data_IF_345713567767
#
_entry.id   IF_345713567767
#
_cell.length_a   1.000
_cell.length_b   1.000
_cell.length_c   1.000
_cell.angle_alpha   90.00
_cell.angle_beta   90.00
_cell.angle_gamma   90.00
#
_symmetry.space_group_name_H-M   'P 1'
#
loop_
_entity.id
_entity.type
_entity.pdbx_description
1 polymer ?
#
# COMPACT_ATOMS: atom_id res chain seq x y z
N UNK A 1 -30.22 25.64 11.00
CA UNK A 1 -30.77 25.99 9.48
C UNK A 1 -28.94 25.58 8.65
N UNK A 2 -29.21 24.71 7.73
CA UNK A 2 -28.36 25.12 6.96
C UNK A 2 -28.80 26.01 6.01
N UNK A 3 -28.17 27.15 5.56
CA UNK A 3 -27.83 28.28 4.88
C UNK A 3 -28.70 27.94 3.18
N UNK A 4 -29.64 27.07 3.12
CA UNK A 4 -29.69 26.79 1.42
C UNK A 4 -28.98 26.82 0.43
N UNK A 5 -27.05 26.93 0.74
CA UNK A 5 -26.48 26.57 -0.10
C UNK A 5 -25.85 25.69 0.26
N UNK A 6 -25.17 24.78 -1.13
CA UNK A 6 -25.16 23.46 -1.62
C UNK A 6 -23.40 23.63 -1.67
N UNK A 7 -22.75 22.52 -1.79
CA UNK A 7 -22.75 21.02 -1.25
C UNK A 7 -23.38 21.84 0.71
N UNK A 8 -23.80 20.89 1.11
CA UNK A 8 -23.96 21.42 2.78
C UNK A 8 -22.62 20.81 3.64
N UNK A 9 -21.66 20.09 2.80
CA UNK A 9 -20.31 19.70 3.63
C UNK A 9 -19.46 20.42 2.20
N UNK A 10 -18.61 21.75 2.72
CA UNK A 10 -17.50 22.20 1.49
C UNK A 10 -16.59 21.97 1.85
N UNK A 11 -16.43 20.56 3.07
CA UNK A 11 -15.07 20.71 3.32
C UNK A 11 -14.34 19.47 1.58
N UNK A 12 -13.26 19.47 1.77
CA UNK A 12 -12.55 18.67 0.98
C UNK A 12 -12.43 17.33 1.59
N UNK A 13 -12.97 16.24 0.85
CA UNK A 13 -12.67 14.87 1.67
C UNK A 13 -10.94 14.42 1.87
N UNK A 14 -11.21 14.24 2.82
CA UNK A 14 -9.71 13.45 3.18
C UNK A 14 -9.25 12.37 2.82
N UNK A 15 -8.23 11.89 1.74
CA UNK A 15 -7.62 10.40 1.82
C UNK A 15 -7.12 9.97 2.90
N UNK A 16 -7.39 8.43 3.33
CA UNK A 16 -6.67 7.77 4.22
C UNK A 16 -5.01 8.21 3.80
N UNK A 17 -4.32 8.06 4.97
CA UNK A 17 -3.00 8.35 4.97
C UNK A 17 -1.84 6.76 4.31
N UNK A 18 -2.75 5.85 5.17
CA UNK A 18 -2.10 4.45 5.30
C UNK A 18 -3.32 3.43 5.08
N UNK A 19 -2.80 2.25 4.80
CA UNK A 19 -3.25 1.28 4.26
C UNK A 19 -4.22 1.08 4.87
N UNK A 20 -5.73 0.70 4.37
CA UNK A 20 -6.78 0.95 5.38
C UNK A 20 -6.48 -1.15 6.28
N UNK A 21 -6.37 -2.24 5.23
CA UNK A 21 -5.75 -3.52 6.01
C UNK A 21 -4.62 -3.59 7.15
N UNK A 22 -3.84 -3.04 6.81
CA UNK A 22 -2.58 -3.16 8.00
C UNK A 22 -3.12 -2.00 9.11
N UNK A 23 -3.97 -0.78 9.44
CA UNK A 23 -4.86 -0.39 10.14
C UNK A 23 -5.92 -1.45 11.07
N UNK A 24 -6.38 -2.16 10.33
CA UNK A 24 -7.43 -3.08 10.73
C UNK A 24 -6.64 -4.12 11.49
N UNK A 25 -5.96 -4.76 11.34
CA UNK A 25 -5.15 -5.65 11.60
C UNK A 25 -4.54 -5.02 13.03
N UNK A 26 -3.48 -3.99 12.54
CA UNK A 26 -3.41 -3.46 14.30
C UNK A 26 -4.19 -2.73 15.10
N UNK A 27 -5.41 -2.44 14.93
CA UNK A 27 -6.58 -2.29 16.11
C UNK A 27 -6.98 -3.58 15.91
N UNK A 28 -7.38 -4.56 15.92
CA UNK A 28 -7.59 -5.89 16.19
C UNK A 28 -6.68 -6.14 17.23
N UNK A 29 -5.75 -6.28 16.98
CA UNK A 29 -4.37 -6.67 18.03
C UNK A 29 -3.93 -5.93 18.92
N UNK A 30 -4.16 -4.41 19.20
CA UNK A 30 -4.44 -3.47 20.42
C UNK A 30 -5.06 -3.89 21.13
N UNK A 31 -6.44 -3.86 20.47
CA UNK A 31 -8.10 -4.50 21.31
C UNK A 31 -7.38 -5.62 22.35
N UNK A 32 -6.90 -6.90 21.35
CA UNK A 32 -6.66 -8.20 22.28
C UNK A 32 -5.36 -7.99 23.01
N UNK A 33 -4.40 -7.07 23.05
CA UNK A 33 -3.36 -6.68 23.85
C UNK A 33 -4.30 -6.39 24.78
N UNK A 34 -4.81 -5.10 24.93
CA UNK A 34 -5.71 -4.37 26.02
C UNK A 34 -6.32 -5.44 26.90
N UNK A 35 -6.91 -6.35 26.21
CA UNK A 35 -8.08 -7.24 27.30
C UNK A 35 -6.89 -7.74 28.10
N UNK A 36 -6.38 -8.48 27.43
CA UNK A 36 -5.21 -9.42 28.25
C UNK A 36 -4.13 -8.35 29.45
N UNK A 37 -3.87 -7.53 29.15
CA UNK A 37 -3.08 -6.41 29.99
C UNK A 37 -4.36 -6.33 31.14
N UNK A 38 -5.78 -6.40 31.26
CA UNK A 38 -6.57 -5.92 32.18
C UNK A 38 -6.94 -7.27 32.68
N UNK A 39 -6.71 -8.30 32.38
CA UNK A 39 -6.53 -9.59 33.22
C UNK A 39 -5.41 -9.58 34.24
N UNK A 40 -4.15 -9.20 33.87
CA UNK A 40 -2.70 -9.68 34.44
C UNK A 40 -3.51 -9.09 36.02
N UNK A 41 -3.67 -8.36 36.61
CA UNK A 41 -3.40 -8.21 38.09
C UNK A 41 -4.02 -9.27 38.17
N UNK A 42 -5.19 -9.93 37.71
CA UNK A 42 -5.96 -11.17 38.67
C UNK A 42 -4.89 -12.61 38.58
N UNK A 43 -4.09 -12.43 38.06
CA UNK A 43 -2.76 -13.71 37.85
C UNK A 43 -2.10 -13.42 39.48
N UNK A 44 -1.51 -14.52 39.71
CA UNK A 44 -1.39 -14.55 41.48
C UNK A 44 0.57 -15.07 41.10
N UNK A 45 0.89 -14.23 41.79
CA UNK A 45 2.43 -14.77 42.54
C UNK A 45 3.78 -14.08 41.01
N UNK A 46 4.50 -14.69 41.30
CA UNK A 46 5.89 -14.38 40.38
C UNK A 46 5.70 -14.50 38.46
N UNK A 47 4.86 -15.41 38.51
CA UNK A 47 4.54 -15.93 37.22
C UNK A 47 4.56 -15.11 36.38
N UNK A 48 3.16 -14.12 36.79
CA UNK A 48 2.75 -13.20 36.02
C UNK A 48 3.61 -12.28 35.22
N UNK A 49 4.81 -12.38 35.50
CA UNK A 49 5.61 -11.61 34.48
C UNK A 49 6.08 -12.42 33.53
N UNK A 50 6.42 -13.73 33.68
CA UNK A 50 6.35 -14.94 32.78
C UNK A 50 5.67 -15.03 31.24
N UNK A 51 3.89 -15.17 32.23
CA UNK A 51 2.95 -14.99 31.21
C UNK A 51 2.65 -13.98 30.47
N UNK A 52 2.95 -12.55 31.03
CA UNK A 52 2.87 -11.69 30.45
C UNK A 52 3.69 -11.46 29.28
N UNK A 53 5.12 -11.48 29.19
CA UNK A 53 5.80 -11.69 28.31
C UNK A 53 5.70 -12.71 27.48
N UNK A 54 5.24 -13.81 27.65
CA UNK A 54 4.79 -15.45 26.84
C UNK A 54 3.85 -14.62 25.73
N UNK A 55 2.40 -14.19 26.52
CA UNK A 55 1.29 -13.84 25.74
C UNK A 55 1.61 -12.41 24.72
N UNK A 56 2.43 -11.64 25.29
CA UNK A 56 2.69 -10.49 24.90
C UNK A 56 4.15 -10.92 23.05
N UNK A 57 4.68 -11.77 23.41
CA UNK A 57 5.46 -12.35 22.41
C UNK A 57 4.59 -12.86 21.45
N UNK A 58 3.77 -13.96 21.52
CA UNK A 58 2.90 -14.38 20.60
C UNK A 58 1.94 -13.79 20.07
N UNK A 59 1.15 -12.82 20.80
CA UNK A 59 0.64 -11.91 19.23
C UNK A 59 1.18 -10.56 18.68
N UNK A 60 2.66 -10.60 19.55
CA UNK A 60 3.33 -10.01 18.76
C UNK A 60 3.43 -10.58 17.18
N UNK A 61 4.65 -11.98 17.23
CA UNK A 61 4.36 -13.15 16.16
C UNK A 61 3.55 -12.95 15.65
N UNK A 62 1.88 -13.19 15.80
CA UNK A 62 1.24 -13.23 15.56
C UNK A 62 0.81 -11.87 14.55
N UNK A 63 0.74 -10.93 15.05
CA UNK A 63 0.52 -9.64 14.55
C UNK A 63 1.54 -9.34 12.90
N UNK A 64 2.98 -9.58 13.53
CA UNK A 64 3.96 -9.29 12.62
C UNK A 64 3.56 -10.41 11.09
N UNK A 65 3.52 -11.56 11.39
CA UNK A 65 3.33 -12.82 10.37
C UNK A 65 2.00 -11.70 9.73
N UNK A 66 0.77 -11.39 10.15
CA UNK A 66 -0.43 -11.07 9.30
C UNK A 66 0.01 -9.74 8.99
N UNK A 67 0.86 -8.68 9.23
CA UNK A 67 0.86 -7.49 8.51
C UNK A 67 1.86 -7.52 7.37
N UNK A 68 2.94 -9.07 7.40
CA UNK A 68 4.02 -9.12 6.45
C UNK A 68 2.87 -9.51 5.16
N UNK A 69 1.80 -10.41 5.51
CA UNK A 69 1.36 -10.74 4.58
C UNK A 69 0.10 -9.54 3.47
N UNK A 70 0.11 -9.14 4.37
CA UNK A 70 -0.80 -7.41 3.49
C UNK A 70 -0.13 -6.44 3.41
N UNK A 71 1.62 -6.57 3.40
CA UNK A 71 2.42 -5.44 3.33
C UNK A 71 2.63 -5.36 1.75
N UNK A 72 2.85 -3.96 0.83
CA UNK A 72 3.15 -3.87 -0.45
C UNK A 72 4.71 -3.71 -0.60
N UNK A 73 5.57 -3.82 0.98
CA UNK A 73 6.79 -3.38 0.76
C UNK A 73 7.95 -4.45 0.95
N UNK A 74 7.66 -5.67 0.45
CA UNK A 74 8.39 -6.76 0.18
C UNK A 74 9.84 -6.54 -0.72
N UNK A 75 9.77 -5.47 -1.93
CA UNK A 75 10.69 -5.62 -2.39
C UNK A 75 10.57 -3.70 -2.38
N UNK A 76 11.41 -2.86 -2.39
CA UNK A 76 10.74 -1.18 -2.70
C UNK A 76 11.82 -0.44 -3.26
N UNK A 77 12.08 0.15 -4.32
CA UNK A 77 13.19 1.31 -5.34
C UNK A 77 12.79 2.45 -5.25
N UNK A 78 13.32 3.38 -5.26
CA UNK A 78 12.64 4.58 -5.61
C UNK A 78 13.81 5.67 -6.34
N UNK A 79 14.05 6.23 -7.00
CA UNK A 79 14.39 7.06 -8.00
C UNK A 79 13.82 8.89 -7.83
N UNK A 80 14.81 9.60 -7.87
CA UNK A 80 14.26 11.39 -8.58
C UNK A 80 14.77 11.38 -9.60
N UNK A 81 13.72 11.54 -10.41
CA UNK A 81 14.42 12.00 -12.05
C UNK A 81 13.22 13.37 -12.24
N UNK A 82 13.89 14.11 -13.49
CA UNK A 82 13.59 14.82 -14.38
C UNK A 82 12.24 14.01 -15.59
N UNK A 83 11.06 13.63 -15.37
CA UNK A 83 10.14 13.22 -16.07
C UNK A 83 8.69 13.59 -16.89
N UNK A 84 8.49 13.14 -18.22
CA UNK A 84 7.47 13.74 -18.73
C UNK A 84 6.25 13.23 -17.91
N UNK A 85 5.24 14.11 -17.52
CA UNK A 85 4.33 14.27 -16.53
C UNK A 85 2.57 13.10 -17.40
N UNK A 86 2.12 14.13 -18.53
CA UNK A 86 1.21 14.10 -19.24
C UNK A 86 0.90 13.85 -20.65
N UNK A 87 0.40 13.39 -21.49
CA UNK A 87 0.19 13.53 -22.50
C UNK A 87 -0.28 14.98 -23.03
N UNK A 88 0.57 15.42 -24.43
CA UNK A 88 0.01 17.09 -25.36
C UNK A 88 0.64 17.55 -24.25
N UNK A 89 1.54 17.59 -22.90
CA UNK A 89 2.60 18.39 -22.67
C UNK A 89 3.84 18.48 -22.79
N UNK A 90 4.40 19.54 -23.16
CA UNK A 90 5.64 19.16 -23.14
C UNK A 90 6.61 19.49 -21.89
N UNK A 91 5.90 19.86 -21.04
CA UNK A 91 6.60 20.26 -19.86
C UNK A 91 7.16 18.89 -19.02
N UNK A 92 8.25 18.78 -18.40
CA UNK A 92 8.62 17.74 -17.62
C UNK A 92 8.47 18.24 -15.79
N UNK A 93 8.50 17.41 -15.04
CA UNK A 93 8.50 17.27 -13.60
C UNK A 93 9.08 16.57 -12.94
N UNK A 94 9.83 17.17 -11.50
CA UNK A 94 11.06 16.92 -10.91
C UNK A 94 9.84 15.90 -10.40
N UNK A 95 10.23 14.45 -9.99
CA UNK A 95 9.27 13.74 -9.16
C UNK A 95 9.92 12.44 -8.94
N UNK A 96 9.64 11.88 -7.86
CA UNK A 96 9.89 10.68 -6.91
C UNK A 96 9.17 9.57 -7.11
N UNK A 97 9.67 8.66 -8.31
CA UNK A 97 9.06 7.87 -8.40
C UNK A 97 9.51 6.56 -7.29
N UNK A 98 8.75 6.07 -7.29
CA UNK A 98 8.74 4.75 -5.80
C UNK A 98 7.96 3.80 -6.34
N UNK A 99 8.55 2.41 -6.24
CA UNK A 99 8.35 1.08 -6.92
C UNK A 99 8.25 0.45 -5.38
N UNK A 100 7.13 -0.51 -5.13
CA UNK A 100 6.74 -1.33 -3.93
C UNK A 100 5.78 -2.40 -4.22
N UNK A 101 7.00 -3.32 -4.46
CA UNK A 101 6.34 -4.56 -4.64
C UNK A 101 5.69 -5.44 -3.43
N UNK A 102 4.73 -5.52 -3.26
CA UNK A 102 3.66 -6.43 -2.28
C UNK A 102 3.75 -7.92 -3.12
N UNK A 103 3.31 -9.07 -2.10
CA UNK A 103 2.83 -9.73 -2.48
C UNK A 103 1.56 -10.16 -3.06
N UNK A 104 0.25 -8.79 -3.00
CA UNK A 104 -0.62 -9.21 -3.73
C UNK A 104 -1.07 -7.94 -4.87
N UNK A 105 0.68 -7.80 -5.13
CA UNK A 105 0.48 -6.49 -6.62
C UNK A 105 1.72 -5.80 -6.48
N UNK A 106 1.63 -4.84 -7.01
CA UNK A 106 2.63 -3.67 -7.50
C UNK A 106 1.93 -2.06 -6.79
N UNK A 107 2.65 -1.43 -6.51
CA UNK A 107 2.27 0.06 -5.83
C UNK A 107 3.55 1.11 -6.33
N UNK A 108 2.89 1.44 -7.28
CA UNK A 108 4.07 2.96 -8.04
C UNK A 108 3.21 4.41 -7.42
N UNK A 109 4.89 4.86 -6.64
CA UNK A 109 4.00 5.99 -6.32
C UNK A 109 4.69 7.19 -7.25
N UNK A 110 3.80 8.35 -7.22
CA UNK A 110 4.66 9.30 -8.25
C UNK A 110 4.50 10.84 -6.93
N UNK A 111 5.87 11.06 -6.42
CA UNK A 111 5.72 12.27 -5.67
C UNK A 111 6.49 13.58 -6.07
N UNK A 112 5.56 14.86 -6.59
CA UNK A 112 6.76 16.25 -6.92
C UNK A 112 7.39 16.13 -5.96
N UNK A 113 8.60 16.90 -6.45
CA UNK A 113 9.55 18.25 -5.87
C UNK A 113 9.99 19.25 -6.05
N UNK A 114 8.91 20.34 -5.99
CA UNK A 114 7.89 19.90 -5.02
C UNK A 114 6.65 19.54 -4.84
N UNK A 115 5.56 19.05 -4.08
CA UNK A 115 4.52 18.57 -4.41
C UNK A 115 3.63 19.20 -5.39
N UNK A 116 3.45 20.60 -5.41
CA UNK A 116 2.36 21.30 -6.28
C UNK A 116 3.98 21.71 -7.29
N UNK A 117 3.22 21.45 -8.53
CA UNK A 117 3.90 21.83 -9.96
C UNK A 117 3.24 22.47 -10.80
N UNK A 118 3.54 23.24 -12.06
CA UNK A 118 2.61 23.09 -12.70
C UNK A 118 0.81 22.96 -12.59
N UNK A 119 0.88 23.99 -11.52
CA UNK A 119 -0.60 24.19 -10.79
C UNK A 119 -1.26 22.57 -10.54
N UNK A 120 -0.87 21.58 -10.28
CA UNK A 120 -1.24 20.53 -10.16
C UNK A 120 -0.74 19.56 -8.68
N UNK A 121 -1.00 19.11 -8.32
CA UNK A 121 -0.63 18.64 -6.92
C UNK A 121 -0.27 16.87 -7.39
N UNK A 122 1.07 17.22 -7.71
CA UNK A 122 1.59 15.68 -7.66
C UNK A 122 2.15 14.53 -6.66
N UNK A 123 0.95 13.92 -5.87
CA UNK A 123 1.19 12.78 -5.27
C UNK A 123 0.00 11.48 -4.98
N UNK A 124 0.78 10.89 -6.29
CA UNK A 124 0.19 9.69 -7.01
C UNK A 124 0.12 8.24 -5.93
N UNK A 125 -0.63 7.53 -5.84
CA UNK A 125 -0.06 5.75 -4.99
C UNK A 125 -0.73 5.19 -5.55
N UNK A 126 -1.04 4.61 -7.02
CA UNK A 126 -1.43 3.27 -7.68
C UNK A 126 -1.28 2.07 -7.69
N UNK A 127 -2.04 1.56 -7.09
CA UNK A 127 -1.97 -0.17 -6.88
C UNK A 127 -2.64 -1.28 -8.17
N UNK A 128 -1.28 -1.79 -8.66
CA UNK A 128 -1.72 -2.92 -9.81
C UNK A 128 -2.13 -4.61 -9.11
N UNK A 129 -2.74 -5.02 -8.70
CA UNK A 129 -3.11 -6.44 -8.47
C UNK A 129 -2.45 -7.27 -8.77
N UNK A 130 -2.07 -8.21 -8.72
CA UNK A 130 -1.90 -9.87 -9.48
C UNK A 130 -1.89 -10.76 -8.75
N UNK A 131 -2.96 -10.84 -7.71
CA UNK A 131 -3.47 -12.05 -7.13
C UNK A 131 -3.84 -13.15 -8.47
N UNK A 132 -4.21 -13.91 -7.12
CA UNK A 132 -5.17 -15.56 -8.32
C UNK A 132 -6.47 -15.07 -8.12
N UNK A 133 -6.85 -14.84 -9.57
CA UNK A 133 -7.96 -13.83 -10.03
C UNK A 133 -8.35 -12.56 -10.20
N UNK A 134 -7.22 -11.71 -9.77
CA UNK A 134 -6.81 -10.67 -10.41
C UNK A 134 -6.14 -10.43 -11.74
N UNK A 135 -6.79 -9.60 -13.03
CA UNK A 135 -6.16 -9.55 -14.31
C UNK A 135 -5.54 -8.28 -13.87
N UNK A 136 -4.07 -8.36 -14.03
CA UNK A 136 -3.23 -7.42 -14.21
C UNK A 136 -3.37 -6.37 -15.42
N UNK A 137 -3.63 -7.07 -16.85
CA UNK A 137 -3.47 -6.53 -17.66
C UNK A 137 -5.03 -5.46 -17.96
N UNK A 138 -5.87 -5.75 -17.85
CA UNK A 138 -6.90 -5.31 -17.56
C UNK A 138 -6.94 -4.09 -16.56
N UNK A 139 -5.99 -4.48 -15.32
CA UNK A 139 -5.92 -3.36 -14.71
C UNK A 139 -5.20 -2.21 -15.00
N UNK A 140 -4.28 -2.66 -15.55
CA UNK A 140 -3.55 -1.79 -16.49
C UNK A 140 -4.13 -0.67 -18.07
N UNK A 141 -4.80 -1.25 -18.20
CA UNK A 141 -6.13 -1.13 -19.69
C UNK A 141 -6.29 0.38 -19.24
N UNK A 142 -7.37 -0.09 -17.97
CA UNK A 142 -8.17 0.92 -17.13
C UNK A 142 -7.41 2.08 -16.38
N UNK A 143 -5.95 1.61 -16.02
CA UNK A 143 -5.09 3.02 -15.65
C UNK A 143 -5.09 3.99 -17.11
N UNK A 144 -4.47 3.36 -18.12
CA UNK A 144 -4.52 3.97 -19.83
C UNK A 144 -5.68 4.17 -19.96
N UNK A 145 -6.84 3.88 -19.85
CA UNK A 145 -8.03 4.72 -20.40
C UNK A 145 -8.12 6.16 -19.17
N UNK A 146 -7.77 5.82 -18.06
CA UNK A 146 -8.19 7.14 -16.71
C UNK A 146 -6.79 8.15 -17.11
N UNK A 147 -6.26 7.72 -18.26
CA UNK A 147 -5.10 8.58 -18.29
C UNK A 147 -3.83 9.08 -16.97
N UNK A 148 -3.21 7.67 -16.76
CA UNK A 148 -2.18 8.36 -15.18
C UNK A 148 -1.01 8.68 -15.42
N UNK A 149 -0.16 9.50 -14.85
CA UNK A 149 1.43 9.94 -15.34
C UNK A 149 1.90 8.93 -15.98
N UNK A 150 2.39 9.63 -17.12
CA UNK A 150 3.86 8.87 -18.01
C UNK A 150 3.90 7.83 -17.08
N UNK A 151 5.02 8.30 -16.09
CA UNK A 151 6.02 7.48 -15.27
C UNK A 151 5.47 5.96 -14.38
N UNK A 152 4.25 5.97 -14.51
CA UNK A 152 3.31 5.67 -13.44
C UNK A 152 3.43 4.16 -14.30
N UNK A 153 2.93 4.40 -15.22
CA UNK A 153 2.30 3.43 -16.99
C UNK A 153 3.59 3.27 -17.66
N UNK A 154 4.85 3.68 -17.53
CA UNK A 154 6.23 2.83 -18.04
C UNK A 154 6.50 2.25 -16.73
N UNK A 155 6.47 2.34 -15.80
CA UNK A 155 6.50 1.28 -14.66
C UNK A 155 6.16 -0.06 -15.17
N UNK A 156 4.76 0.56 -14.90
CA UNK A 156 3.32 -0.56 -14.78
C UNK A 156 3.55 -1.70 -15.69
N UNK A 157 3.87 -0.85 -16.86
CA UNK A 157 4.05 -1.52 -18.48
C UNK A 157 5.00 -2.74 -18.29
N UNK A 158 6.55 -2.67 -17.46
CA UNK A 158 7.45 -3.38 -17.28
C UNK A 158 7.25 -4.74 -16.63
N UNK A 159 5.62 -4.79 -15.91
CA UNK A 159 5.32 -5.93 -14.97
C UNK A 159 3.66 -6.70 -15.87
N UNK A 160 3.57 -5.67 -16.71
CA UNK A 160 2.37 -6.83 -18.21
C UNK A 160 3.09 -7.74 -18.04
N UNK A 161 1.98 -8.83 -18.63
CA UNK A 161 2.39 -10.57 -19.08
C UNK A 161 3.03 -10.16 -20.19
N UNK A 162 3.11 -9.11 -21.67
CA UNK A 162 3.59 -9.12 -22.46
C UNK A 162 4.77 -8.46 -22.46
N UNK A 163 5.55 -7.72 -21.59
CA UNK A 163 6.45 -7.00 -21.24
C UNK A 163 7.61 -8.07 -21.93
N UNK A 164 9.03 -7.63 -22.20
CA UNK A 164 9.61 -8.34 -22.74
C UNK A 164 10.64 -8.97 -21.23
N UNK A 165 10.77 -8.27 -20.53
CA UNK A 165 11.24 -8.49 -19.34
C UNK A 165 10.79 -9.71 -18.71
N UNK A 166 9.36 -10.09 -18.76
CA UNK A 166 8.61 -11.27 -18.07
C UNK A 166 9.01 -11.25 -16.92
N UNK A 167 9.39 -10.79 -16.05
CA UNK A 167 9.25 -10.33 -14.52
C UNK A 167 7.76 -10.70 -13.86
N UNK A 168 6.89 -10.13 -14.75
CA UNK A 168 5.69 -10.73 -13.89
C UNK A 168 5.30 -11.88 -13.63
N UNK A 169 5.25 -12.70 -14.60
CA UNK A 169 5.49 -14.26 -14.30
C UNK A 169 6.40 -14.86 -12.97
N UNK A 170 7.40 -14.32 -12.72
CA UNK A 170 8.12 -14.42 -11.48
C UNK A 170 7.78 -14.20 -10.53
N UNK A 171 7.13 -12.87 -10.25
CA UNK A 171 6.68 -12.30 -9.11
C UNK A 171 5.64 -13.00 -8.57
N UNK A 172 4.64 -13.09 -9.77
CA UNK A 172 3.35 -13.49 -9.84
C UNK A 172 3.33 -14.69 -8.14
N UNK A 173 4.12 -15.64 -8.86
CA UNK A 173 4.57 -17.20 -8.24
C UNK A 173 4.68 -17.35 -7.29
N UNK A 174 6.49 -16.28 -6.88
CA UNK A 174 7.03 -16.31 -5.80
C UNK A 174 5.95 -15.63 -5.29
N UNK A 175 5.34 -14.64 -5.41
CA UNK A 175 4.62 -14.25 -4.31
C UNK A 175 3.15 -14.80 -3.23
N UNK A 176 2.04 -15.73 -5.00
CA UNK A 176 1.61 -16.53 -4.16
C UNK A 176 2.34 -17.78 -3.44
N UNK A 177 3.13 -17.82 -3.64
CA UNK A 177 4.19 -18.80 -2.91
C UNK A 177 4.47 -18.65 -1.49
N UNK A 178 5.18 -17.48 -1.30
CA UNK A 178 4.77 -16.70 -0.03
C UNK A 178 4.14 -16.50 0.51
N UNK A 179 2.96 -15.93 0.11
CA UNK A 179 1.48 -15.54 0.77
C UNK A 179 1.05 -17.26 1.31
N UNK A 180 1.02 -18.47 0.66
CA UNK A 180 0.66 -19.44 1.28
C UNK A 180 1.30 -20.21 2.18
N UNK A 181 2.70 -19.54 2.90
CA UNK A 181 3.73 -19.76 3.62
C UNK A 181 3.34 -19.69 4.70
N UNK A 182 2.96 -17.76 4.99
CA UNK A 182 2.24 -17.26 5.66
C UNK A 182 1.06 -17.14 6.21
N UNK A 183 0.37 -18.05 5.30
CA UNK A 183 -0.72 -18.87 6.00
C UNK A 183 -1.00 -19.80 6.90
#
# INVERSE_FOLDING_TARGET
LFDGVYPFYPQQRKAAVFDISTIIVIVVFLTLACSFLLIVPGIRGRARLYWTLRVLLSLFVGVVIVVVQFTGDWETGWVQANTSYKSFSPVQVNADIGLHIGLAGLNVTLRGNPVNQINETINYNEHFPWNFGADYDHSYSQGLEKGLPSPILYVAEKFSTQSPCAVHRQYRIASHYASAMLW
#
